data_IF_921256465064
#
_entry.id   IF_921256465064
#
_cell.length_a   1.000
_cell.length_b   1.000
_cell.length_c   1.000
_cell.angle_alpha   90.00
_cell.angle_beta   90.00
_cell.angle_gamma   90.00
#
_symmetry.space_group_name_H-M   'P 1'
#
loop_
_entity.id
_entity.type
_entity.pdbx_description
1 polymer ?
#
# COMPACT_ATOMS: atom_id res chain seq x y z
N UNK A 1 5.07 -1.58 -4.37
CA UNK A 1 4.86 -2.15 -3.00
C UNK A 1 3.51 -3.01 -3.00
N UNK A 2 3.96 -4.15 -2.98
CA UNK A 2 3.44 -5.50 -3.39
C UNK A 2 1.91 -5.81 -2.05
N UNK A 3 0.73 -5.82 -2.18
CA UNK A 3 0.09 -6.27 -1.50
C UNK A 3 -0.24 -7.54 -1.60
N UNK A 4 0.41 -8.22 -0.67
CA UNK A 4 0.36 -9.92 -0.36
C UNK A 4 -1.12 -10.50 0.17
N UNK A 5 -1.92 -11.61 -0.36
CA UNK A 5 -2.64 -12.31 -0.24
C UNK A 5 -2.17 -13.12 0.70
N UNK A 6 -3.57 -13.52 1.52
CA UNK A 6 -3.08 -14.65 2.88
C UNK A 6 -4.04 -15.99 2.43
N UNK A 7 -3.37 -15.94 0.90
CA UNK A 7 -3.77 -17.40 -0.10
C UNK A 7 -2.69 -18.52 0.56
N UNK A 8 -2.71 -19.24 1.08
CA UNK A 8 -2.11 -20.82 0.97
C UNK A 8 -2.05 -21.57 -0.31
N UNK A 9 -1.17 -22.37 -0.72
CA UNK A 9 -1.18 -23.06 -1.67
C UNK A 9 -0.93 -24.62 -1.12
N UNK A 10 -1.62 -25.42 -1.14
CA UNK A 10 -1.38 -26.58 -0.55
C UNK A 10 -2.00 -27.61 -1.44
N UNK A 11 -0.51 -28.51 -1.18
CA UNK A 11 -0.19 -29.26 -2.50
C UNK A 11 -0.68 -31.08 -1.73
N UNK A 12 -1.53 -31.81 -1.89
CA UNK A 12 -2.40 -32.89 -1.25
C UNK A 12 -0.90 -34.13 -1.38
N UNK A 13 -1.41 -35.10 -1.05
CA UNK A 13 -0.72 -36.31 -1.20
C UNK A 13 -0.72 -37.30 -2.74
N UNK A 14 -2.11 -36.76 -2.93
CA UNK A 14 -2.53 -37.51 -4.00
C UNK A 14 -2.45 -36.90 -5.18
N UNK A 15 -1.75 -35.71 -4.94
CA UNK A 15 -1.37 -34.71 -6.69
C UNK A 15 -2.37 -33.50 -6.38
N UNK A 16 -3.21 -33.17 -5.41
CA UNK A 16 -4.39 -32.34 -5.76
C UNK A 16 -4.04 -31.09 -5.34
N UNK A 17 -4.23 -29.75 -5.63
CA UNK A 17 -4.28 -28.36 -5.49
C UNK A 17 -5.23 -28.29 -4.39
N UNK A 18 -5.49 -27.35 -3.19
CA UNK A 18 -6.32 -26.89 -2.52
C UNK A 18 -5.74 -25.66 -2.43
N UNK A 19 -6.66 -24.10 -2.32
CA UNK A 19 -6.53 -23.36 -2.28
C UNK A 19 -7.07 -22.79 -1.17
N UNK A 20 -6.25 -22.52 0.10
CA UNK A 20 -6.93 -22.38 1.53
C UNK A 20 -6.61 -21.00 1.74
N UNK A 21 -7.40 -20.20 1.93
CA UNK A 21 -7.30 -18.85 2.95
C UNK A 21 -7.45 -19.05 4.79
N UNK A 22 -6.92 -18.18 5.19
CA UNK A 22 -6.91 -18.68 6.79
C UNK A 22 -8.59 -17.99 7.09
N UNK A 23 -9.44 -18.76 7.70
CA UNK A 23 -10.59 -17.87 7.77
C UNK A 23 -10.77 -16.43 8.11
N UNK A 24 -9.84 -16.52 9.21
CA UNK A 24 -10.11 -14.86 9.89
C UNK A 24 -9.34 -14.07 9.22
N UNK A 25 -8.84 -14.11 8.30
CA UNK A 25 -8.70 -13.75 7.02
C UNK A 25 -9.22 -13.20 5.52
N UNK A 26 -9.98 -14.01 5.66
CA UNK A 26 -11.16 -14.03 4.51
C UNK A 26 -11.33 -12.29 4.22
N UNK A 27 -11.09 -11.76 2.70
CA UNK A 27 -11.72 -10.41 2.65
C UNK A 27 -10.44 -9.66 3.59
N UNK A 28 -8.96 -9.86 4.03
CA UNK A 28 -8.22 -8.63 4.43
C UNK A 28 -6.88 -8.80 3.23
N UNK A 29 -6.52 -7.85 3.41
CA UNK A 29 -5.55 -7.29 2.45
C UNK A 29 -4.24 -6.47 3.62
N UNK A 30 -3.17 -6.76 3.30
CA UNK A 30 -1.43 -6.55 3.93
C UNK A 30 -1.08 -5.17 2.71
N UNK A 31 -0.64 -4.50 3.86
CA UNK A 31 -0.06 -3.04 3.23
C UNK A 31 1.19 -3.14 4.51
N UNK A 32 2.54 -3.21 3.51
CA UNK A 32 3.81 -2.67 4.95
C UNK A 32 3.70 -1.07 4.65
N UNK A 33 3.69 -0.39 5.97
CA UNK A 33 3.74 0.93 6.81
C UNK A 33 4.76 1.91 5.89
N UNK A 34 5.01 2.90 5.09
CA UNK A 34 5.91 3.27 4.51
C UNK A 34 6.85 4.12 5.21
N UNK A 35 7.03 4.15 6.80
CA UNK A 35 7.41 4.86 7.84
C UNK A 35 8.12 3.86 8.29
N UNK A 36 7.06 2.99 9.27
CA UNK A 36 8.14 1.96 10.10
C UNK A 36 7.76 0.62 9.75
N UNK A 37 7.76 0.37 8.32
CA UNK A 37 7.51 -1.04 7.48
C UNK A 37 6.63 -2.31 8.32
N UNK A 38 5.84 -1.89 9.29
CA UNK A 38 4.98 -2.82 10.36
C UNK A 38 3.95 -3.16 8.97
N UNK A 39 3.53 -4.89 9.13
CA UNK A 39 2.46 -5.37 8.27
C UNK A 39 0.93 -4.53 8.58
N UNK A 40 0.22 -3.47 8.31
CA UNK A 40 -0.90 -3.01 8.27
C UNK A 40 -2.23 -4.05 7.79
N UNK A 41 -3.13 -4.81 8.72
CA UNK A 41 -3.43 -6.03 7.36
C UNK A 41 -5.38 -5.01 7.53
N UNK A 42 -6.10 -5.33 7.00
CA UNK A 42 -7.33 -4.22 6.62
C UNK A 42 -8.33 -4.67 5.74
N UNK A 43 -9.70 -4.41 5.80
CA UNK A 43 -10.87 -4.80 5.07
C UNK A 43 -10.65 -4.27 3.59
N UNK A 44 -11.24 -4.70 2.46
CA UNK A 44 -11.78 -4.03 1.51
C UNK A 44 -12.04 -3.01 1.56
N UNK A 45 -12.12 -2.15 0.76
CA UNK A 45 -12.81 -0.40 0.27
C UNK A 45 -12.20 0.33 1.20
N UNK A 46 -11.06 0.45 1.58
CA UNK A 46 -10.31 1.88 2.00
C UNK A 46 -9.21 2.27 1.15
N UNK A 47 -9.25 3.56 1.14
CA UNK A 47 -8.52 4.48 0.43
C UNK A 47 -7.25 4.69 1.03
N UNK A 48 -7.62 5.09 2.43
CA UNK A 48 -5.92 5.13 3.21
C UNK A 48 -6.39 4.54 4.95
N UNK A 49 -5.08 3.93 5.53
CA UNK A 49 -5.03 3.72 6.38
C UNK A 49 -4.22 3.87 7.35
N UNK A 50 -4.23 4.25 8.41
CA UNK A 50 -3.52 4.72 9.58
C UNK A 50 -2.53 3.81 10.33
N UNK A 51 -1.32 3.55 10.20
CA UNK A 51 -0.61 2.53 11.08
C UNK A 51 -0.66 2.88 12.23
N UNK A 52 -1.08 1.92 12.98
CA UNK A 52 -1.67 1.59 14.51
C UNK A 52 -0.21 1.84 15.38
N UNK A 53 1.16 1.51 15.44
CA UNK A 53 2.33 1.40 15.18
C UNK A 53 2.98 3.16 15.49
N UNK A 54 3.08 3.46 14.62
CA UNK A 54 3.82 4.61 14.00
C UNK A 54 2.95 5.94 13.67
N UNK A 55 1.56 6.15 13.64
CA UNK A 55 0.18 6.78 13.25
C UNK A 55 0.90 7.28 11.81
N UNK A 56 1.16 6.92 11.07
CA UNK A 56 1.56 7.49 9.86
C UNK A 56 0.37 6.84 8.92
N UNK A 57 -0.18 7.88 7.98
CA UNK A 57 -1.39 7.73 6.94
C UNK A 57 -0.91 6.94 5.67
N UNK A 58 -1.31 5.70 5.04
CA UNK A 58 -0.56 4.84 4.42
C UNK A 58 -1.68 4.75 3.14
N UNK A 59 -1.93 5.55 1.69
CA UNK A 59 -2.11 5.05 1.01
C UNK A 59 -2.62 3.27 0.13
N UNK A 60 -4.06 3.30 0.13
CA UNK A 60 -3.69 1.69 -0.62
C UNK A 60 -4.01 1.68 -2.10
N UNK A 61 -3.01 0.98 -2.43
CA UNK A 61 -2.85 0.88 -3.73
C UNK A 61 -3.98 0.05 -4.56
N UNK A 62 -4.50 0.94 -5.75
CA UNK A 62 -5.41 0.47 -6.77
C UNK A 62 -7.31 0.42 -5.77
N UNK A 63 -7.23 1.07 -5.37
CA UNK A 63 -8.88 1.42 -4.38
C UNK A 63 -8.95 2.83 -4.97
N UNK A 64 -8.07 3.47 -5.61
CA UNK A 64 -8.50 4.88 -6.54
C UNK A 64 -8.91 4.57 -8.08
N UNK A 65 -9.87 5.30 -8.71
CA UNK A 65 -10.00 5.23 -10.29
C UNK A 65 -8.70 6.08 -10.56
N UNK A 66 -7.89 6.63 -9.76
CA UNK A 66 -6.85 7.79 -10.36
C UNK A 66 -5.92 7.34 -11.54
N UNK A 67 -6.25 7.85 -12.90
CA UNK A 67 -4.88 7.91 -13.66
C UNK A 67 -3.49 7.88 -12.25
N UNK A 68 -2.43 7.65 -12.62
CA UNK A 68 -1.04 8.00 -11.68
C UNK A 68 -0.86 8.85 -11.69
N UNK A 69 -1.02 10.03 -10.77
CA UNK A 69 -0.55 11.51 -10.29
C UNK A 69 0.50 11.60 -10.24
N UNK A 70 1.47 12.78 -10.64
CA UNK A 70 2.38 12.74 -10.14
C UNK A 70 3.05 14.33 -10.01
N UNK A 71 3.80 13.88 -8.97
CA UNK A 71 4.98 15.74 -8.45
C UNK A 71 5.95 15.25 -9.08
N UNK A 72 6.39 16.99 -9.37
CA UNK A 72 7.64 16.83 -9.82
C UNK A 72 8.56 17.38 -7.93
N UNK A 73 9.74 16.93 -7.77
CA UNK A 73 10.23 17.24 -6.61
C UNK A 73 10.88 18.14 -6.81
N UNK A 74 10.71 19.21 -5.38
CA UNK A 74 10.25 20.76 -5.66
C UNK A 74 12.06 21.04 -5.81
N UNK A 75 12.47 19.89 -5.12
CA UNK A 75 14.14 20.08 -5.09
C UNK A 75 15.27 19.64 -6.18
N UNK A 76 14.80 18.31 -6.89
CA UNK A 76 15.87 18.01 -8.01
C UNK A 76 14.71 17.86 -9.30
N UNK A 77 13.57 18.30 -9.57
CA UNK A 77 12.27 18.27 -10.41
C UNK A 77 12.29 16.80 -10.74
N UNK A 78 12.76 15.85 -10.27
CA UNK A 78 12.47 14.54 -10.76
C UNK A 78 11.11 14.17 -10.23
N UNK A 79 10.50 13.20 -11.26
CA UNK A 79 8.78 13.25 -11.44
C UNK A 79 8.88 11.64 -10.58
N UNK A 80 7.87 11.97 -9.49
CA UNK A 80 7.33 10.82 -8.94
C UNK A 80 6.20 10.32 -8.97
N UNK A 81 5.58 9.19 -8.26
CA UNK A 81 4.23 9.05 -7.98
C UNK A 81 4.14 9.47 -6.49
N UNK A 82 2.75 9.73 -6.57
CA UNK A 82 1.93 10.62 -5.88
C UNK A 82 0.96 9.24 -4.45
N UNK A 83 0.98 9.73 -3.77
CA UNK A 83 -0.51 9.32 -2.94
C UNK A 83 -0.84 10.57 -2.01
N UNK A 84 -2.16 10.29 -2.10
CA UNK A 84 -3.32 11.24 -1.14
C UNK A 84 -3.17 11.05 0.37
N UNK A 85 -2.43 12.06 0.83
CA UNK A 85 -2.92 12.06 2.39
C UNK A 85 -3.81 13.13 2.56
N UNK A 86 -4.65 12.82 3.48
CA UNK A 86 -5.48 14.44 4.12
C UNK A 86 -6.00 15.31 2.36
N UNK A 87 -6.17 14.58 1.70
CA UNK A 87 -6.80 15.23 0.65
C UNK A 87 -5.23 15.68 -0.43
N UNK A 88 -4.25 16.46 0.12
CA UNK A 88 -3.03 16.97 -0.40
C UNK A 88 -2.30 15.51 -1.48
N UNK A 89 -1.49 15.67 -2.15
CA UNK A 89 -1.01 15.06 -2.85
C UNK A 89 0.38 15.19 -2.36
N UNK A 90 1.42 14.12 -1.49
CA UNK A 90 2.12 13.96 -1.32
C UNK A 90 3.20 12.83 -2.30
N UNK A 91 4.53 13.39 -2.30
CA UNK A 91 5.40 12.40 -2.80
C UNK A 91 6.50 12.04 -1.89
N UNK A 92 7.60 11.14 -2.00
CA UNK A 92 8.95 11.18 -1.17
C UNK A 92 10.15 10.98 -2.89
N UNK A 93 10.50 12.02 -2.91
CA UNK A 93 11.49 11.71 -3.96
C UNK A 93 12.33 10.93 -4.25
N UNK A 94 12.83 9.80 -5.01
CA UNK A 94 13.10 8.37 -5.65
C UNK A 94 14.62 9.15 -5.65
N UNK A 95 15.26 9.98 -5.74
CA UNK A 95 16.39 10.50 -6.27
C UNK A 95 17.03 11.29 -5.66
N UNK A 96 16.50 12.29 -4.66
CA UNK A 96 16.97 12.73 -3.66
C UNK A 96 16.14 13.12 -1.89
N UNK A 97 15.56 11.96 -1.98
CA UNK A 97 14.48 11.66 -0.42
C UNK A 97 13.60 12.70 -0.41
N UNK A 98 13.73 14.10 -0.80
CA UNK A 98 12.74 14.92 -0.62
C UNK A 98 11.17 14.70 -0.11
N UNK A 99 10.57 15.37 0.57
CA UNK A 99 9.10 15.21 0.87
C UNK A 99 8.93 16.65 0.06
N UNK A 100 7.52 16.03 -0.59
CA UNK A 100 6.76 17.07 -1.41
C UNK A 100 5.45 17.17 -1.46
N UNK A 101 4.98 18.02 -1.35
CA UNK A 101 3.29 18.21 -0.97
C UNK A 101 3.09 19.46 -1.76
N UNK A 102 1.75 18.75 -2.54
CA UNK A 102 0.99 19.91 -3.17
C UNK A 102 -0.64 19.84 -2.85
N UNK A 103 -1.01 20.58 -2.83
CA UNK A 103 -2.87 20.58 -2.82
C UNK A 103 -3.53 20.71 -3.89
#
# INVERSE_FOLDING_TARGET
MECQDFTKIIKNPDGSIQIATQPHLKGQKQLKCYQCQQIIVFKENAAQIKCTNCQALNGIPGQQNNKPKYLRCSHCNTQNEVMRIDGNLVSICVNCETFTAAR
#
